data_IF_875975069127
#
_entry.id   IF_875975069127
#
_cell.length_a   1.000
_cell.length_b   1.000
_cell.length_c   1.000
_cell.angle_alpha   90.00
_cell.angle_beta   90.00
_cell.angle_gamma   90.00
#
_symmetry.space_group_name_H-M   'P 1'
#
loop_
_entity.id
_entity.type
_entity.pdbx_description
1 polymer ?
#
# COMPACT_ATOMS: atom_id res chain seq x y z
N UNK A 1 22.87 5.80 -26.52
CA UNK A 1 22.28 4.58 -26.24
C UNK A 1 20.89 4.74 -25.64
N UNK A 2 19.96 4.16 -26.33
CA UNK A 2 18.81 3.96 -25.73
C UNK A 2 18.68 2.48 -24.78
N UNK A 3 18.19 2.68 -23.54
CA UNK A 3 17.74 1.79 -22.23
C UNK A 3 16.16 2.02 -22.43
N UNK A 4 16.02 0.89 -21.83
CA UNK A 4 14.31 0.35 -21.54
C UNK A 4 14.13 -0.59 -19.89
N UNK A 5 13.44 0.27 -19.26
CA UNK A 5 12.83 -0.45 -18.56
C UNK A 5 11.47 -0.69 -18.39
N UNK A 6 11.49 -2.14 -17.53
CA UNK A 6 10.31 -3.11 -17.88
C UNK A 6 9.97 -3.96 -16.39
N UNK A 7 8.91 -4.15 -16.28
CA UNK A 7 8.62 -4.85 -15.18
C UNK A 7 7.34 -5.68 -15.27
N UNK A 8 6.93 -6.78 -14.69
CA UNK A 8 5.52 -7.88 -14.84
C UNK A 8 5.17 -7.58 -13.69
N UNK A 9 3.96 -7.17 -13.91
CA UNK A 9 2.43 -7.46 -12.71
C UNK A 9 1.58 -8.40 -12.93
N UNK A 10 0.67 -8.93 -12.12
CA UNK A 10 -0.40 -9.43 -12.17
C UNK A 10 -1.78 -9.12 -12.09
N UNK A 11 -2.72 -8.98 -12.54
CA UNK A 11 -4.25 -8.36 -12.50
C UNK A 11 -5.13 -9.55 -12.40
N UNK A 12 -6.22 -9.08 -11.50
CA UNK A 12 -7.15 -10.14 -11.27
C UNK A 12 -8.73 -9.39 -11.34
N UNK A 13 -8.96 -9.96 -12.58
CA UNK A 13 -10.45 -9.17 -12.86
C UNK A 13 -11.46 -9.05 -11.83
N UNK A 14 -11.37 -10.02 -10.79
CA UNK A 14 -12.12 -10.10 -9.61
C UNK A 14 -11.28 -10.62 -8.47
N UNK A 15 -11.75 -9.92 -7.43
CA UNK A 15 -11.00 -10.49 -6.23
C UNK A 15 -11.34 -11.57 -5.60
N UNK A 16 -12.12 -12.55 -6.25
CA UNK A 16 -12.47 -13.89 -5.61
C UNK A 16 -11.22 -14.92 -6.41
N UNK A 17 -10.78 -14.50 -7.60
CA UNK A 17 -9.26 -14.62 -8.18
C UNK A 17 -7.93 -14.66 -7.40
N UNK A 18 -8.10 -13.97 -6.63
CA UNK A 18 -6.62 -13.69 -5.82
C UNK A 18 -6.78 -14.87 -4.54
N UNK A 19 -5.53 -15.53 -4.09
CA UNK A 19 -5.01 -15.96 -3.25
C UNK A 19 -5.99 -16.12 -1.88
N UNK A 20 -6.29 -16.78 -1.50
CA UNK A 20 -7.19 -16.63 -0.06
C UNK A 20 -6.27 -15.27 0.78
N UNK A 21 -5.10 -15.81 1.07
CA UNK A 21 -4.29 -14.89 2.27
C UNK A 21 -4.38 -13.49 1.36
N UNK A 22 -3.87 -13.22 0.52
CA UNK A 22 -4.18 -11.58 -0.39
C UNK A 22 -5.41 -11.20 -0.33
N UNK A 23 -6.54 -11.69 -0.33
CA UNK A 23 -8.10 -11.67 -0.41
C UNK A 23 -8.41 -11.07 0.64
N UNK A 24 -8.19 -12.06 1.49
CA UNK A 24 -8.59 -11.82 3.03
C UNK A 24 -7.62 -9.98 3.48
N UNK A 25 -6.58 -9.71 3.04
CA UNK A 25 -5.77 -8.37 3.29
C UNK A 25 -6.19 -7.68 2.67
N UNK A 26 -7.08 -7.93 1.26
CA UNK A 26 -7.67 -6.79 0.49
C UNK A 26 -8.92 -6.54 1.49
N UNK A 27 -9.84 -7.25 1.92
CA UNK A 27 -10.71 -6.98 3.00
C UNK A 27 -10.91 -6.49 4.39
N UNK A 28 -9.23 -6.63 4.97
CA UNK A 28 -8.79 -5.76 5.88
C UNK A 28 -8.35 -4.39 5.74
N UNK A 29 -8.01 -4.13 4.10
CA UNK A 29 -7.91 -2.88 3.79
C UNK A 29 -8.94 -2.38 3.22
N UNK A 30 -10.11 -2.84 2.89
CA UNK A 30 -11.07 -1.94 2.87
C UNK A 30 -11.94 -1.35 4.29
N UNK A 31 -11.98 -2.67 5.29
CA UNK A 31 -12.26 -2.33 6.72
C UNK A 31 -11.90 -1.28 7.17
N UNK A 32 -10.30 -0.44 6.86
CA UNK A 32 -9.54 -0.09 7.55
C UNK A 32 -9.93 1.61 6.90
N UNK A 33 -11.04 1.68 5.60
CA UNK A 33 -11.38 2.49 5.20
C UNK A 33 -12.28 3.37 6.11
N UNK A 34 -13.30 2.85 7.07
CA UNK A 34 -14.06 3.53 8.14
C UNK A 34 -13.50 4.10 9.23
N UNK A 35 -11.90 4.31 9.51
CA UNK A 35 -11.21 4.64 10.41
C UNK A 35 -10.46 5.96 9.32
N UNK A 36 -10.83 6.35 8.35
CA UNK A 36 -10.42 7.39 7.63
C UNK A 36 -11.20 8.80 7.98
N UNK A 37 -9.71 9.97 8.12
CA UNK A 37 -10.64 11.13 8.48
C UNK A 37 -10.66 11.68 7.14
N UNK A 38 -11.36 11.96 5.75
CA UNK A 38 -11.47 12.79 5.16
C UNK A 38 -12.24 13.51 4.67
N UNK A 39 -12.61 15.28 5.43
CA UNK A 39 -13.54 15.73 5.86
C UNK A 39 -13.51 16.15 4.13
N UNK A 40 -12.41 16.62 3.61
CA UNK A 40 -12.47 17.88 2.62
C UNK A 40 -12.81 16.91 1.10
N UNK A 41 -11.96 15.93 1.05
CA UNK A 41 -11.83 15.12 -0.23
C UNK A 41 -13.35 13.72 -0.22
N UNK A 42 -13.91 13.47 0.84
CA UNK A 42 -14.69 12.21 0.96
C UNK A 42 -13.90 11.29 0.76
N UNK A 43 -12.42 10.84 0.49
CA UNK A 43 -12.11 9.82 -0.30
C UNK A 43 -11.05 9.43 1.02
N UNK A 44 -11.89 7.92 1.21
CA UNK A 44 -10.85 7.31 2.44
C UNK A 44 -10.24 6.09 1.97
N UNK A 45 -9.06 6.04 2.80
CA UNK A 45 -8.37 5.27 1.84
C UNK A 45 -7.47 4.13 3.56
N UNK A 46 -7.95 2.87 2.91
CA UNK A 46 -7.46 1.71 4.03
C UNK A 46 -6.42 1.11 3.68
N UNK A 47 -5.59 0.95 4.25
CA UNK A 47 -4.15 -0.06 3.88
C UNK A 47 -3.74 -1.01 5.29
N UNK A 48 -3.86 -1.83 4.90
CA UNK A 48 -3.51 -3.28 5.91
C UNK A 48 -1.74 -4.06 5.31
N UNK A 49 -1.11 -4.53 6.24
CA UNK A 49 0.05 -4.69 5.76
C UNK A 49 0.30 -6.29 6.72
N UNK A 50 0.58 -7.60 6.30
CA UNK A 50 1.15 -8.91 6.66
C UNK A 50 2.69 -8.59 6.82
N UNK A 51 3.03 -9.04 8.04
CA UNK A 51 4.67 -8.83 7.98
C UNK A 51 4.56 -10.28 8.49
N UNK A 52 6.09 -10.76 8.55
CA UNK A 52 6.70 -12.03 8.16
C UNK A 52 6.50 -12.74 9.07
N UNK A 53 6.05 -12.12 10.24
CA UNK A 53 4.89 -13.23 11.05
C UNK A 53 3.67 -13.85 11.27
N UNK A 54 3.10 -13.21 10.23
CA UNK A 54 1.82 -13.48 9.71
C UNK A 54 0.72 -11.87 10.81
N UNK A 55 1.37 -11.36 11.30
CA UNK A 55 0.84 -10.08 12.26
C UNK A 55 0.31 -9.37 11.15
N UNK A 56 -0.89 -8.77 11.22
CA UNK A 56 -1.56 -8.12 9.96
C UNK A 56 -1.28 -6.62 11.09
N UNK A 57 -1.12 -5.31 10.34
CA UNK A 57 -1.40 -3.69 11.11
C UNK A 57 -2.14 -2.90 9.69
N UNK A 58 -2.65 -2.14 10.35
CA UNK A 58 -3.56 -1.18 9.60
C UNK A 58 -3.31 0.22 9.25
N UNK A 59 -3.74 0.73 8.72
CA UNK A 59 -3.69 2.56 8.45
C UNK A 59 -5.11 2.58 7.44
N UNK A 60 -5.26 4.12 8.03
CA UNK A 60 -6.47 5.17 7.30
C UNK A 60 -5.61 6.17 7.40
N UNK A 61 -5.98 6.74 5.94
CA UNK A 61 -5.65 8.68 5.68
C UNK A 61 -6.32 9.19 6.84
N UNK A 62 -5.63 10.70 6.64
CA UNK A 62 -6.16 11.90 7.11
C UNK A 62 -5.60 12.97 7.08
N UNK A 63 -6.82 13.67 6.43
CA UNK A 63 -6.73 14.79 6.38
C UNK A 63 -6.51 16.14 7.46
N UNK A 64 -5.56 16.93 7.28
CA UNK A 64 -5.32 17.98 7.98
C UNK A 64 -5.87 19.36 7.72
N UNK A 65 -6.38 20.09 9.32
CA UNK A 65 -6.50 21.40 8.25
C UNK A 65 -5.05 22.30 7.85
N UNK A 66 -4.05 21.54 8.20
CA UNK A 66 -2.98 22.41 7.77
C UNK A 66 -2.47 20.73 6.76
N UNK A 67 -2.28 21.90 5.57
CA UNK A 67 -2.26 20.49 4.22
C UNK A 67 -1.42 19.34 4.79
N UNK A 68 -0.03 20.30 5.18
CA UNK A 68 0.74 19.33 4.96
C UNK A 68 1.17 18.13 5.78
N UNK A 69 0.70 18.57 7.11
CA UNK A 69 0.62 17.69 7.98
C UNK A 69 -0.44 16.50 7.86
N UNK A 70 -1.40 15.83 7.20
CA UNK A 70 -2.19 15.00 6.57
C UNK A 70 -1.22 13.72 6.09
N UNK A 71 -1.53 12.66 5.97
CA UNK A 71 -1.05 11.14 5.94
C UNK A 71 -1.78 10.73 5.42
N UNK A 72 -1.35 10.31 3.93
CA UNK A 72 -2.09 8.57 3.50
C UNK A 72 -1.70 7.42 4.61
N UNK A 73 -2.81 6.83 3.84
CA UNK A 73 -2.65 5.69 4.84
C UNK A 73 -1.65 4.26 4.97
N UNK A 74 -0.90 4.12 3.80
CA UNK A 74 0.38 3.30 2.99
C UNK A 74 1.19 4.10 4.55
N UNK A 75 1.20 5.43 4.54
CA UNK A 75 2.66 6.30 5.28
C UNK A 75 2.31 6.03 6.87
N UNK A 76 0.86 5.95 7.22
CA UNK A 76 0.33 6.37 8.31
C UNK A 76 0.78 4.61 9.28
N UNK A 77 0.80 3.63 8.24
CA UNK A 77 0.92 2.43 8.43
C UNK A 77 2.58 1.94 8.80
N UNK A 78 3.14 2.40 8.01
CA UNK A 78 4.33 1.81 7.39
C UNK A 78 5.01 2.37 8.24
N UNK A 79 5.23 4.04 8.86
CA UNK A 79 6.03 4.91 9.57
C UNK A 79 5.08 3.82 11.04
N UNK A 80 4.25 3.30 11.41
CA UNK A 80 3.80 2.74 12.55
C UNK A 80 5.02 1.32 12.58
N UNK A 81 4.72 0.38 11.72
CA UNK A 81 5.34 -0.58 11.98
C UNK A 81 7.19 -0.15 11.33
N UNK A 82 7.77 0.54 11.26
CA UNK A 82 9.05 0.74 11.26
C UNK A 82 9.32 1.58 12.97
N UNK A 83 8.43 1.67 13.41
CA UNK A 83 8.91 2.18 14.79
C UNK A 83 8.52 1.05 15.54
N UNK A 84 7.80 0.55 15.89
CA UNK A 84 6.82 -0.64 16.19
C UNK A 84 7.69 -2.04 15.97
N UNK A 85 8.11 -2.76 14.68
CA UNK A 85 7.80 -3.74 14.49
C UNK A 85 9.30 -3.98 13.31
N UNK A 86 10.39 -3.34 13.47
CA UNK A 86 11.59 -2.92 12.71
C UNK A 86 12.01 -4.20 11.96
N UNK A 87 11.65 -5.21 12.97
CA UNK A 87 12.37 -6.77 12.80
C UNK A 87 11.46 -7.50 11.85
N UNK A 88 10.79 -7.45 11.81
CA UNK A 88 9.41 -8.07 11.38
C UNK A 88 8.50 -7.32 10.37
N UNK A 89 9.83 -7.89 8.93
CA UNK A 89 9.58 -7.33 7.73
C UNK A 89 7.92 -7.47 6.99
N UNK A 90 7.56 -6.22 6.16
CA UNK A 90 6.49 -6.39 5.67
C UNK A 90 6.08 -7.42 4.57
N UNK A 91 5.56 -8.36 4.39
CA UNK A 91 5.84 -9.04 2.80
C UNK A 91 4.69 -8.55 2.15
N UNK A 92 3.76 -7.78 2.75
CA UNK A 92 2.76 -7.71 1.17
C UNK A 92 1.96 -6.42 1.78
N UNK A 93 1.57 -5.78 1.22
CA UNK A 93 0.91 -4.14 1.65
C UNK A 93 -0.14 -4.36 0.71
N UNK A 94 -1.72 -4.46 1.20
CA UNK A 94 -2.78 -3.95 0.38
C UNK A 94 -3.40 -2.99 0.63
N UNK A 95 -3.95 -2.03 -0.45
CA UNK A 95 -4.79 -0.60 -0.81
C UNK A 95 -6.03 -0.88 -0.94
N UNK A 96 -6.92 -0.09 0.08
CA UNK A 96 -8.27 -0.07 -0.42
C UNK A 96 -8.82 1.59 0.07
N UNK A 97 -9.70 1.68 -1.00
CA UNK A 97 -10.52 3.17 -1.07
C UNK A 97 -12.21 2.56 -0.83
N UNK A 98 -12.97 3.86 -0.16
CA UNK A 98 -13.93 3.87 -0.31
C UNK A 98 -14.13 5.96 -0.80
N UNK A 99 -15.27 6.16 -1.75
CA UNK A 99 -15.74 5.18 -2.83
C UNK A 99 -14.64 4.19 -3.74
N UNK A 100 -14.91 3.61 -3.94
CA UNK A 100 -13.92 1.99 -4.69
C UNK A 100 -14.43 2.10 -6.02
N UNK A 101 -14.29 3.23 -6.97
CA UNK A 101 -14.38 3.50 -8.32
C UNK A 101 -13.33 2.93 -9.56
N UNK A 102 -12.42 3.04 -8.78
CA UNK A 102 -11.64 2.20 -9.87
C UNK A 102 -10.29 1.72 -8.13
N UNK A 103 -9.45 1.01 -8.77
CA UNK A 103 -7.75 0.54 -8.01
C UNK A 103 -7.49 1.71 -7.31
N UNK A 104 -6.57 1.55 -6.28
CA UNK A 104 -6.15 2.20 -5.32
C UNK A 104 -4.89 2.53 -5.62
N UNK A 105 -3.92 3.43 -6.32
CA UNK A 105 -2.63 3.30 -6.62
C UNK A 105 -2.47 4.21 -5.52
N UNK A 106 -0.80 3.84 -5.07
CA UNK A 106 -0.24 4.50 -3.92
C UNK A 106 0.23 6.26 -4.79
N UNK A 107 0.41 7.17 -4.21
CA UNK A 107 0.72 8.52 -4.39
C UNK A 107 2.21 8.29 -4.83
N UNK A 108 2.76 9.06 -5.14
CA UNK A 108 4.54 9.29 -5.05
C UNK A 108 4.99 9.33 -3.93
N UNK A 109 5.03 10.52 -2.47
CA UNK A 109 5.48 9.86 -1.52
C UNK A 109 5.35 8.71 -0.75
N UNK A 110 3.91 8.07 -1.13
CA UNK A 110 3.85 6.49 -0.87
C UNK A 110 4.73 5.89 -1.29
N UNK A 111 5.08 6.15 -3.04
CA UNK A 111 5.77 4.83 -3.32
C UNK A 111 7.33 4.94 -2.99
N UNK A 112 7.95 6.22 -2.54
CA UNK A 112 9.42 6.73 -2.22
C UNK A 112 9.76 6.41 -0.47
N UNK A 113 8.77 6.02 0.05
CA UNK A 113 8.33 5.76 1.12
C UNK A 113 8.40 3.95 1.47
N UNK A 114 7.81 3.31 0.53
CA UNK A 114 7.67 1.76 0.28
C UNK A 114 8.79 1.26 -0.27
N UNK A 115 9.39 2.21 -1.08
CA UNK A 115 11.03 2.11 -1.59
C UNK A 115 11.93 1.83 -0.42
N UNK A 116 12.15 2.97 0.40
CA UNK A 116 12.82 2.74 1.77
C UNK A 116 12.27 2.39 2.49
N UNK A 117 11.00 1.23 3.04
CA UNK A 117 10.79 0.82 3.92
C UNK A 117 11.43 -1.12 3.01
N UNK A 118 11.52 -1.43 1.76
CA UNK A 118 11.85 -2.37 1.19
C UNK A 118 13.26 -2.46 1.42
N UNK A 119 14.30 -1.48 1.33
CA UNK A 119 15.65 -1.68 1.18
C UNK A 119 16.09 -1.81 2.42
N UNK A 120 15.36 -0.95 3.71
CA UNK A 120 15.83 -1.37 5.31
C UNK A 120 15.46 -2.70 5.44
N UNK A 121 14.20 -3.12 5.35
CA UNK A 121 14.25 -4.61 5.68
C UNK A 121 14.69 -5.80 5.01
N UNK A 122 15.42 -5.13 3.65
CA UNK A 122 16.32 -6.10 3.36
C UNK A 122 15.26 -7.42 2.47
N UNK A 123 14.14 -7.07 2.15
CA UNK A 123 13.31 -7.93 1.62
C UNK A 123 11.95 -7.06 0.44
N UNK A 124 11.91 -7.71 -0.50
CA UNK A 124 10.40 -7.24 -1.01
C UNK A 124 9.85 -7.39 -0.58
N UNK A 125 8.82 -5.93 -0.68
CA UNK A 125 7.19 -5.93 -0.17
C UNK A 125 6.70 -5.99 -1.16
N UNK A 126 5.46 -7.14 -1.62
CA UNK A 126 4.11 -6.70 -2.66
C UNK A 126 3.48 -5.65 -2.47
N UNK A 127 3.24 -5.67 -3.56
CA UNK A 127 1.68 -4.33 -3.29
C UNK A 127 0.73 -4.70 -3.68
N UNK A 128 -0.21 -4.80 -3.30
CA UNK A 128 -1.68 -5.38 -3.50
C UNK A 128 -2.71 -3.71 -3.67
N UNK A 129 -2.86 -3.44 -5.30
CA UNK A 129 -3.78 -2.09 -5.41
C UNK A 129 -5.08 -2.43 -5.93
N UNK A 130 -6.11 -2.46 -5.16
CA UNK A 130 -7.71 -2.41 -4.76
C UNK A 130 -8.33 -1.91 -5.32
N UNK A 131 -9.73 -2.25 -5.51
CA UNK A 131 -10.97 -1.70 -6.25
C UNK A 131 -11.82 -1.61 -7.57
N UNK A 132 -12.79 -0.94 -7.05
CA UNK A 132 -13.94 -1.65 -8.61
C UNK A 132 -14.26 -2.63 -8.30
N UNK A 133 -13.57 -3.93 -7.47
CA UNK A 133 -13.57 -5.27 -7.25
C UNK A 133 -12.51 -6.50 -8.49
N UNK A 134 -11.63 -4.93 -8.55
CA UNK A 134 -10.40 -5.99 -9.43
C UNK A 134 -9.38 -5.80 -8.26
N UNK A 135 -7.64 -6.07 -8.52
CA UNK A 135 -6.89 -5.88 -8.20
C UNK A 135 -5.49 -6.04 -9.05
N UNK A 136 -4.21 -4.88 -8.70
CA UNK A 136 -3.55 -5.56 -9.76
C UNK A 136 -2.34 -5.41 -8.73
N UNK A 137 -1.47 -6.15 -8.54
CA UNK A 137 -0.15 -6.70 -7.91
C UNK A 137 0.99 -6.84 -8.15
N UNK A 138 2.10 -6.18 -8.00
CA UNK A 138 3.41 -6.24 -8.39
C UNK A 138 4.21 -7.00 -6.95
N UNK A 139 5.28 -7.89 -7.33
CA UNK A 139 6.00 -8.35 -6.32
C UNK A 139 6.83 -7.71 -5.41
N UNK A 140 7.32 -6.38 -5.76
CA UNK A 140 7.84 -5.45 -4.92
C UNK A 140 7.37 -4.11 -5.45
N UNK A 141 8.10 -3.49 -3.77
CA UNK A 141 7.78 -1.81 -4.40
C UNK A 141 8.28 -1.40 -5.40
N UNK A 142 9.59 -1.54 -5.51
CA UNK A 142 10.90 -0.68 -6.28
C UNK A 142 9.75 -1.14 -7.47
N UNK A 143 9.10 -1.52 -8.09
CA UNK A 143 8.40 -1.89 -9.49
C UNK A 143 7.98 -0.76 -9.48
N UNK A 144 7.23 0.27 -8.83
CA UNK A 144 6.35 1.46 -8.54
C UNK A 144 6.83 3.01 -8.70
N UNK A 145 8.08 2.79 -8.42
CA UNK A 145 9.24 3.95 -8.65
C UNK A 145 10.10 4.01 -9.11
N UNK A 146 10.79 3.67 -10.70
CA UNK A 146 11.82 3.68 -11.38
C UNK A 146 12.42 5.10 -11.23
N UNK A 147 14.00 4.61 -11.59
CA UNK A 147 14.84 5.89 -10.76
C UNK A 147 14.49 6.35 -9.72
N UNK A 148 14.24 5.88 -8.35
CA UNK A 148 14.35 5.80 -7.15
C UNK A 148 15.37 6.91 -6.16
N UNK A 149 14.47 8.15 -5.66
CA UNK A 149 16.46 8.79 -5.18
C UNK A 149 16.32 7.84 -3.85
N UNK A 150 18.08 8.09 -3.75
CA UNK A 150 18.72 7.14 -2.86
C UNK A 150 19.79 8.31 -2.35
N UNK A 151 19.79 8.47 -0.90
CA UNK A 151 21.16 9.38 -0.03
C UNK A 151 21.99 9.00 -0.32
#
# INVERSE_FOLDING_TARGET
MEKQFCFDYEHYAALAELPDADRRLVAEAERATANAHAPYSKFHVGAAARLRSGKILYGSNFESEVYPAGLCAERTLMFYAQANYADDPIETLAIASNPSERECYPCGQCRQVMVDVERRQGAPMRVIMSGHGTATVVDSAARLLPFTFIL
#
